data_IF_071697939075
#
_entry.id   IF_071697939075
#
_cell.length_a   1.000
_cell.length_b   1.000
_cell.length_c   1.000
_cell.angle_alpha   90.00
_cell.angle_beta   90.00
_cell.angle_gamma   90.00
#
_symmetry.space_group_name_H-M   'P 1'
#
loop_
_entity.id
_entity.type
_entity.pdbx_description
1 polymer ?
#
# COMPACT_ATOMS: atom_id res chain seq x y z
N UNK A 1 -1.70 -2.75 2.63
CA UNK A 1 -0.95 -1.24 2.26
C UNK A 1 -0.82 -0.47 2.64
N UNK A 2 -0.02 0.48 2.60
CA UNK A 2 0.01 1.92 3.10
C UNK A 2 -1.56 2.53 3.33
N UNK A 3 -2.33 2.43 2.25
CA UNK A 3 -3.12 3.43 2.32
C UNK A 3 -4.09 2.92 3.02
N UNK A 4 -4.54 1.49 2.87
CA UNK A 4 -5.88 0.97 3.89
C UNK A 4 -5.21 0.97 5.30
N UNK A 5 -3.69 1.10 5.30
CA UNK A 5 -3.46 1.10 7.11
C UNK A 5 -4.04 2.79 7.38
N UNK A 6 -3.85 3.54 6.35
CA UNK A 6 -4.02 5.07 6.71
C UNK A 6 -5.47 5.17 7.09
N UNK A 7 -6.33 4.75 6.01
CA UNK A 7 -7.98 4.64 6.39
C UNK A 7 -8.49 4.35 7.41
N UNK A 8 -7.51 2.55 8.12
CA UNK A 8 -7.63 2.25 9.39
C UNK A 8 -6.98 3.12 10.69
N UNK A 9 -6.16 4.22 10.74
CA UNK A 9 -5.28 4.78 11.30
C UNK A 9 -6.65 6.11 11.61
N UNK A 10 -7.60 6.68 10.67
CA UNK A 10 -8.32 7.80 10.36
C UNK A 10 -9.54 7.09 10.89
N UNK A 11 -9.72 6.22 11.01
CA UNK A 11 -11.17 5.93 11.46
C UNK A 11 -10.68 5.21 13.28
N UNK A 12 -9.81 4.87 13.26
CA UNK A 12 -9.45 4.89 14.93
C UNK A 12 -9.22 6.20 15.51
N UNK A 13 -8.52 7.19 14.77
CA UNK A 13 -8.39 8.25 15.48
C UNK A 13 -9.76 9.11 15.41
N UNK A 14 -10.83 9.31 14.82
CA UNK A 14 -12.02 9.60 15.14
C UNK A 14 -12.64 9.03 15.99
N UNK A 15 -12.66 7.64 16.62
CA UNK A 15 -13.25 7.21 17.06
C UNK A 15 -12.48 6.93 18.65
N UNK A 16 -11.30 7.51 18.98
CA UNK A 16 -10.78 6.84 19.78
C UNK A 16 -9.53 8.49 19.80
N UNK A 17 -10.06 9.81 20.62
CA UNK A 17 -9.10 10.79 20.29
C UNK A 17 -7.87 11.36 21.11
N UNK A 18 -7.70 10.12 22.42
CA UNK A 18 -7.01 10.19 23.17
C UNK A 18 -5.57 9.53 22.70
N UNK A 19 -6.31 8.54 21.45
CA UNK A 19 -4.96 7.35 20.86
C UNK A 19 -3.79 7.96 20.42
N UNK A 20 -2.63 8.27 21.16
CA UNK A 20 -1.11 8.17 20.72
C UNK A 20 -0.75 7.40 19.37
N UNK A 21 -0.75 7.94 18.15
CA UNK A 21 -0.29 6.82 17.48
C UNK A 21 0.95 6.90 17.48
N UNK A 22 1.65 5.55 17.11
CA UNK A 22 2.85 4.85 17.29
C UNK A 22 3.63 5.56 16.73
N UNK A 23 4.51 5.60 17.46
CA UNK A 23 5.88 5.92 16.86
C UNK A 23 7.05 5.76 15.81
N UNK A 24 6.67 5.88 14.84
CA UNK A 24 7.13 5.50 12.78
C UNK A 24 6.19 4.59 12.82
N UNK A 25 5.36 4.59 11.52
CA UNK A 25 5.23 3.62 10.54
C UNK A 25 5.36 2.31 10.55
N UNK A 26 4.93 0.97 11.47
CA UNK A 26 5.09 -0.29 11.62
C UNK A 26 5.28 -0.99 9.98
N UNK A 27 5.30 -0.48 9.04
CA UNK A 27 5.64 -0.08 7.53
C UNK A 27 6.91 0.52 7.77
N UNK A 28 7.59 -1.04 7.06
CA UNK A 28 8.94 -0.41 6.77
C UNK A 28 9.47 0.30 5.45
N UNK A 29 10.77 1.02 5.35
CA UNK A 29 10.67 1.77 4.07
C UNK A 29 10.76 0.89 2.83
N UNK A 30 11.30 -0.15 2.66
CA UNK A 30 11.49 -0.79 1.70
C UNK A 30 9.92 -1.87 1.25
N UNK A 31 8.94 -1.61 1.77
CA UNK A 31 7.70 -1.80 1.28
C UNK A 31 6.89 -0.20 0.88
N UNK A 32 6.92 0.67 1.45
CA UNK A 32 6.52 1.59 1.14
C UNK A 32 7.36 2.46 -0.23
N UNK A 33 8.93 2.10 -0.37
CA UNK A 33 8.96 2.78 -1.98
C UNK A 33 8.70 1.50 -2.78
N UNK A 34 8.58 0.78 -2.43
CA UNK A 34 8.25 -0.78 -3.89
C UNK A 34 6.78 -0.31 -4.15
N UNK A 35 5.63 0.36 -3.28
CA UNK A 35 4.24 0.34 -4.06
C UNK A 35 3.84 1.90 -4.28
N UNK A 36 4.85 3.08 -3.62
CA UNK A 36 4.94 4.08 -4.63
C UNK A 36 5.69 4.21 -6.05
N UNK A 37 6.73 3.17 -5.92
CA UNK A 37 7.16 2.92 -7.20
C UNK A 37 5.83 2.29 -8.78
N UNK A 38 5.91 1.14 -8.17
CA UNK A 38 4.17 0.48 -8.54
C UNK A 38 3.74 1.49 -9.00
N UNK A 39 2.48 2.49 -7.95
CA UNK A 39 1.76 3.20 -8.41
C UNK A 39 2.27 4.05 -9.59
N UNK A 40 3.17 4.40 -9.61
CA UNK A 40 3.80 5.73 -10.91
C UNK A 40 4.16 4.74 -12.07
N UNK A 41 4.34 3.45 -12.04
CA UNK A 41 5.09 2.96 -13.49
C UNK A 41 3.73 1.71 -13.99
N UNK A 42 2.78 1.28 -12.68
CA UNK A 42 1.56 0.41 -13.68
C UNK A 42 0.89 1.19 -14.41
N UNK A 43 0.49 2.85 -14.31
CA UNK A 43 -0.58 3.50 -14.95
C UNK A 43 0.10 3.37 -16.78
N UNK A 44 -0.48 3.05 -17.53
CA UNK A 44 -0.35 3.27 -18.64
C UNK A 44 0.49 1.90 -19.57
N UNK A 45 1.03 0.80 -18.58
CA UNK A 45 1.44 -0.45 -19.01
C UNK A 45 0.50 -1.10 -19.32
N UNK A 46 0.49 -2.11 -20.85
CA UNK A 46 -0.56 -3.02 -21.12
C UNK A 46 -0.27 -4.05 -20.26
N UNK A 47 0.70 -4.91 -19.53
CA UNK A 47 1.12 -5.75 -18.94
C UNK A 47 2.16 -5.53 -17.81
N UNK A 48 1.56 -5.84 -16.45
CA UNK A 48 2.77 -5.54 -15.29
C UNK A 48 2.91 -6.65 -14.61
N UNK A 49 4.16 -6.82 -14.15
CA UNK A 49 4.69 -8.40 -13.79
C UNK A 49 5.60 -8.32 -12.22
N UNK A 50 4.65 -8.78 -11.75
CA UNK A 50 5.14 -9.03 -9.98
C UNK A 50 5.92 -10.35 -9.66
N UNK A 51 7.05 -10.14 -9.11
CA UNK A 51 7.76 -11.79 -9.25
C UNK A 51 8.22 -11.79 -7.62
N UNK A 52 6.92 -12.90 -7.25
CA UNK A 52 7.24 -13.31 -5.66
C UNK A 52 6.16 -14.70 -5.24
N UNK A 53 6.78 -14.96 -4.24
CA UNK A 53 6.15 -16.13 -3.85
C UNK A 53 4.81 -15.82 -3.77
N UNK A 54 3.43 -16.78 -4.04
CA UNK A 54 2.54 -16.49 -3.44
C UNK A 54 1.75 -16.44 -2.53
N UNK A 55 2.32 -16.59 -0.94
CA UNK A 55 2.39 -16.51 -0.04
C UNK A 55 3.26 -15.10 0.59
N UNK A 56 3.75 -14.80 -0.15
CA UNK A 56 4.03 -12.95 0.19
C UNK A 56 3.22 -11.95 0.85
N UNK A 57 3.08 -11.37 1.56
CA UNK A 57 1.97 -10.67 1.73
C UNK A 57 2.59 -8.97 0.97
N UNK A 58 3.95 -9.16 0.86
CA UNK A 58 4.00 -7.80 0.59
C UNK A 58 4.38 -7.66 -1.74
N UNK A 59 4.47 -8.88 -2.23
CA UNK A 59 4.24 -9.33 -3.61
C UNK A 59 2.83 -9.23 -4.03
N UNK A 60 2.02 -9.60 -2.70
CA UNK A 60 0.54 -9.68 -3.11
C UNK A 60 0.19 -8.42 -2.84
N UNK A 61 0.60 -7.43 -1.95
CA UNK A 61 0.07 -5.77 -2.23
C UNK A 61 0.31 -5.16 -2.98
N UNK A 62 1.45 -5.36 -4.08
CA UNK A 62 2.32 -4.49 -4.72
C UNK A 62 0.46 -5.11 -6.18
N UNK A 63 0.40 -6.66 -6.28
CA UNK A 63 -0.62 -6.41 -7.37
C UNK A 63 -1.63 -5.84 -7.04
N UNK A 64 -2.46 -5.33 -6.22
CA UNK A 64 -3.31 -4.77 -5.89
C UNK A 64 -3.10 -3.12 -5.88
N UNK A 65 -2.07 -2.88 -5.52
CA UNK A 65 -1.33 -1.36 -6.21
C UNK A 65 -1.46 -1.32 -7.42
N UNK A 66 -0.95 -2.36 -8.04
CA UNK A 66 -0.71 -2.14 -9.69
C UNK A 66 -2.02 -2.17 -10.41
N UNK A 67 -3.16 -3.18 -9.67
CA UNK A 67 -4.56 -2.90 -10.02
C UNK A 67 -4.97 -1.59 -9.52
N UNK A 68 -5.44 -0.80 -8.80
CA UNK A 68 -5.71 -0.15 -8.40
C UNK A 68 -5.26 1.31 -9.07
N UNK A 69 -4.09 1.35 -9.62
CA UNK A 69 -3.56 2.41 -10.76
C UNK A 69 -3.51 2.52 -11.73
N UNK A 70 -4.41 1.21 -12.16
CA UNK A 70 -4.95 1.17 -13.67
C UNK A 70 -6.46 1.44 -13.78
N UNK A 71 -6.87 1.58 -12.56
CA UNK A 71 -8.80 1.68 -12.32
C UNK A 71 -9.25 3.34 -12.04
N UNK A 72 -7.96 4.52 -11.76
CA UNK A 72 -8.19 5.71 -11.76
C UNK A 72 -8.57 6.77 -12.62
N UNK A 73 -8.99 6.17 -13.63
CA UNK A 73 -9.50 7.12 -14.21
C UNK A 73 -10.80 7.61 -14.89
#
# INVERSE_FOLDING_TARGET
SVEDTAGIIRALQERFPELHAAAAESICYATTNRQEAVKETAAGADLFLIVGAPNSSNSRRLVEVAERADNEE
#
